data_IF_724292081493
#
_entry.id   IF_724292081493
#
_cell.length_a   1.000
_cell.length_b   1.000
_cell.length_c   1.000
_cell.angle_alpha   90.00
_cell.angle_beta   90.00
_cell.angle_gamma   90.00
#
_symmetry.space_group_name_H-M   'P 1'
#
loop_
_entity.id
_entity.type
_entity.pdbx_description
1 polymer ?
#
# COMPACT_ATOMS: atom_id res chain seq x y z
N UNK A 1 -18.72 -14.06 12.64
CA UNK A 1 -17.27 -13.88 12.91
C UNK A 1 -16.18 -15.25 12.42
N UNK A 2 -15.72 -15.20 11.15
CA UNK A 2 -14.92 -16.36 11.02
C UNK A 2 -13.34 -16.29 11.57
N UNK A 3 -13.47 -17.46 12.03
CA UNK A 3 -11.90 -17.76 12.80
C UNK A 3 -10.67 -18.24 11.88
N UNK A 4 -9.91 -17.52 11.53
CA UNK A 4 -8.63 -17.81 10.87
C UNK A 4 -8.06 -19.26 11.79
N UNK A 5 -7.96 -20.21 11.67
CA UNK A 5 -7.18 -21.56 11.97
C UNK A 5 -6.11 -21.23 12.98
N UNK A 6 -5.98 -20.11 13.48
CA UNK A 6 -4.92 -19.61 14.14
C UNK A 6 -5.34 -19.25 15.63
N UNK A 7 -6.86 -19.08 15.42
CA UNK A 7 -7.24 -18.65 16.55
C UNK A 7 -7.74 -16.78 16.65
N UNK A 8 -7.40 -16.39 15.57
CA UNK A 8 -7.78 -14.97 15.53
C UNK A 8 -8.72 -14.66 15.08
N UNK A 9 -9.17 -13.51 15.94
CA UNK A 9 -10.75 -12.79 14.90
C UNK A 9 -10.61 -12.12 13.89
N UNK A 10 -10.33 -12.28 12.44
CA UNK A 10 -10.44 -11.37 11.51
C UNK A 10 -11.38 -10.62 11.36
N UNK A 11 -11.71 -9.45 11.13
CA UNK A 11 -12.87 -8.95 11.04
C UNK A 11 -13.04 -8.23 9.84
N UNK A 12 -14.12 -8.96 9.25
CA UNK A 12 -14.46 -9.18 7.74
C UNK A 12 -15.50 -7.96 7.43
N UNK A 13 -14.14 -7.20 6.05
CA UNK A 13 -14.69 -5.51 5.55
C UNK A 13 -15.49 -6.22 3.77
N UNK A 14 -16.55 -6.27 3.71
CA UNK A 14 -16.70 -6.42 2.59
C UNK A 14 -16.20 -7.96 2.19
N UNK A 15 -15.43 -8.00 0.66
CA UNK A 15 -14.46 -9.10 0.10
C UNK A 15 -13.22 -9.34 1.27
N UNK A 16 -12.68 -8.25 1.88
CA UNK A 16 -11.27 -8.41 2.53
C UNK A 16 -11.53 -9.09 4.01
N UNK A 17 -10.38 -9.47 4.58
CA UNK A 17 -10.31 -10.17 5.64
C UNK A 17 -9.37 -9.23 6.59
N UNK A 18 -9.70 -8.50 7.48
CA UNK A 18 -8.44 -7.61 8.27
C UNK A 18 -8.22 -8.41 9.50
N UNK A 19 -6.94 -8.36 9.44
CA UNK A 19 -6.13 -9.07 10.47
C UNK A 19 -5.18 -8.66 11.26
N UNK A 20 -4.71 -6.91 11.18
CA UNK A 20 -3.54 -5.98 11.62
C UNK A 20 -2.60 -6.73 11.25
N UNK A 21 -1.70 -5.76 11.79
CA UNK A 21 -0.10 -6.16 11.59
C UNK A 21 0.43 -6.52 12.54
N UNK A 22 0.09 -6.28 13.84
CA UNK A 22 0.52 -6.71 15.14
C UNK A 22 0.97 -8.16 14.90
N UNK A 23 -0.03 -9.03 14.79
CA UNK A 23 -0.02 -10.25 14.59
C UNK A 23 1.24 -10.70 13.77
N UNK A 24 1.05 -10.31 12.55
CA UNK A 24 2.56 -10.72 11.60
C UNK A 24 4.08 -9.93 12.66
N UNK A 25 4.30 -9.16 13.07
CA UNK A 25 5.06 -8.54 14.09
C UNK A 25 5.23 -9.37 14.98
N UNK A 26 3.99 -10.48 15.38
CA UNK A 26 4.90 -11.59 16.69
C UNK A 26 4.89 -12.55 16.48
N UNK A 27 4.45 -12.98 15.47
CA UNK A 27 4.78 -14.21 14.32
C UNK A 27 6.66 -14.36 13.86
N UNK A 28 6.67 -13.22 13.78
CA UNK A 28 8.01 -12.78 13.06
C UNK A 28 9.04 -12.40 14.39
N UNK A 29 8.56 -12.34 15.48
CA UNK A 29 9.22 -11.80 17.15
C UNK A 29 9.82 -10.68 16.85
N UNK A 30 9.05 -9.36 15.91
CA UNK A 30 9.18 -8.51 16.31
C UNK A 30 8.45 -7.22 16.48
N UNK A 31 8.80 -5.98 17.36
CA UNK A 31 8.07 -5.11 17.80
C UNK A 31 7.67 -4.15 16.83
N UNK A 32 6.31 -3.95 17.14
CA UNK A 32 5.61 -3.09 15.70
C UNK A 32 6.26 -1.95 14.72
N UNK A 33 7.44 -1.17 16.13
CA UNK A 33 8.29 -0.11 15.02
C UNK A 33 9.22 -0.91 14.31
N UNK A 34 9.55 -2.28 14.30
CA UNK A 34 10.66 -2.82 14.01
C UNK A 34 9.88 -3.26 12.47
N UNK A 35 8.76 -3.72 12.75
CA UNK A 35 7.86 -4.29 11.48
C UNK A 35 7.45 -3.22 10.30
N UNK A 36 7.33 -1.89 10.99
CA UNK A 36 7.06 -0.76 10.76
C UNK A 36 7.63 -0.46 9.84
N UNK A 37 9.25 -0.20 10.45
CA UNK A 37 10.66 0.06 9.66
C UNK A 37 11.19 -0.45 8.52
N UNK A 38 10.48 -2.09 8.58
CA UNK A 38 10.22 -2.99 7.36
C UNK A 38 10.11 -3.09 6.43
N UNK A 39 8.51 -2.06 6.56
CA UNK A 39 7.95 -2.03 5.19
C UNK A 39 8.37 -0.54 5.24
N UNK A 40 8.77 0.33 5.64
CA UNK A 40 9.45 1.65 5.26
C UNK A 40 10.83 1.45 4.12
N UNK A 41 11.41 0.37 4.81
CA UNK A 41 12.68 0.08 3.73
C UNK A 41 12.43 -0.91 2.65
N UNK A 42 11.35 -1.67 2.97
CA UNK A 42 10.85 -2.40 1.65
C UNK A 42 10.29 -1.17 0.67
N UNK A 43 9.52 -0.03 0.90
CA UNK A 43 8.95 1.16 0.08
C UNK A 43 10.14 1.89 -0.66
N UNK A 44 11.39 2.35 0.80
CA UNK A 44 12.40 2.96 0.01
C UNK A 44 13.57 2.08 -0.99
N UNK A 45 13.67 1.00 -0.72
CA UNK A 45 14.64 0.57 -1.75
C UNK A 45 13.75 -0.36 -2.79
N UNK A 46 12.15 0.32 -2.98
CA UNK A 46 11.56 -0.17 -4.29
C UNK A 46 12.34 0.92 -5.68
N UNK A 47 11.64 0.02 -6.38
CA UNK A 47 11.63 0.80 -7.69
C UNK A 47 10.95 2.02 -7.71
N UNK A 48 9.88 2.23 -7.37
CA UNK A 48 9.21 3.51 -7.16
C UNK A 48 9.50 4.59 -7.39
N UNK A 49 9.00 5.51 -8.57
CA UNK A 49 9.85 6.98 -8.71
C UNK A 49 9.76 8.30 -7.85
N UNK A 50 10.26 8.90 -8.03
CA UNK A 50 10.09 10.19 -7.18
C UNK A 50 9.26 11.19 -7.78
N UNK A 51 8.47 12.27 -6.96
CA UNK A 51 7.87 12.28 -5.53
C UNK A 51 7.10 10.98 -5.10
N UNK A 52 6.67 10.60 -5.64
CA UNK A 52 5.62 9.74 -5.15
C UNK A 52 6.35 8.79 -4.33
N UNK A 53 7.31 8.29 -4.05
CA UNK A 53 7.63 7.28 -3.43
C UNK A 53 7.86 7.73 -1.54
N UNK A 54 8.59 9.68 -2.11
CA UNK A 54 8.73 10.29 -0.42
C UNK A 54 7.20 10.96 -0.08
N UNK A 55 6.42 10.43 -1.02
CA UNK A 55 5.26 11.27 -0.63
C UNK A 55 4.39 9.65 0.34
N UNK A 56 4.74 8.50 0.06
CA UNK A 56 3.79 7.61 0.38
C UNK A 56 4.68 6.77 1.33
N UNK A 57 6.16 7.24 1.75
CA UNK A 57 6.82 6.95 3.07
C UNK A 57 6.20 7.97 4.07
N UNK A 58 6.16 9.26 3.68
CA UNK A 58 5.44 10.40 4.55
C UNK A 58 4.28 10.34 4.99
N UNK A 59 3.32 9.87 3.92
CA UNK A 59 1.93 9.28 4.57
C UNK A 59 1.67 8.13 5.09
N UNK A 60 2.40 7.22 5.36
CA UNK A 60 2.62 5.74 6.05
C UNK A 60 2.14 5.70 7.51
N UNK A 61 1.40 5.34 8.25
CA UNK A 61 0.83 5.03 9.43
C UNK A 61 0.17 4.30 9.67
N UNK A 62 0.45 3.58 11.03
CA UNK A 62 -0.50 2.85 11.82
C UNK A 62 -1.73 3.89 12.50
N UNK A 63 -3.00 3.09 12.22
CA UNK A 63 -4.43 3.32 12.60
C UNK A 63 -5.16 2.03 13.16
N UNK A 64 -5.85 2.00 14.66
CA UNK A 64 -6.71 1.53 15.07
C UNK A 64 -8.02 1.14 14.23
N UNK A 65 -8.53 0.26 13.71
CA UNK A 65 -9.72 0.01 12.84
C UNK A 65 -10.10 -1.03 13.67
N UNK A 66 -11.34 -0.94 14.60
CA UNK A 66 -11.73 -2.20 14.92
C UNK A 66 -11.17 -3.04 15.81
N UNK A 67 -10.34 -2.39 16.59
CA UNK A 67 -9.71 -3.22 17.71
C UNK A 67 -8.52 -3.43 17.03
N UNK A 68 -7.87 -3.77 16.08
CA UNK A 68 -6.95 -3.85 15.27
C UNK A 68 -5.50 -2.99 14.44
N UNK A 69 -4.41 -2.89 14.83
CA UNK A 69 -3.78 -2.38 14.07
C UNK A 69 -3.42 -2.30 12.54
N UNK A 70 -3.89 -1.48 11.63
CA UNK A 70 -3.80 -1.10 10.26
C UNK A 70 -3.22 -0.75 9.79
N UNK A 71 -1.84 -1.18 8.67
CA UNK A 71 -1.09 0.14 8.32
C UNK A 71 -1.79 0.49 6.85
N UNK A 72 -2.07 2.16 7.15
CA UNK A 72 -2.87 2.95 6.04
C UNK A 72 -1.54 3.77 5.26
N UNK A 73 -2.14 3.62 4.05
CA UNK A 73 -1.23 4.49 3.09
C UNK A 73 -1.80 5.47 2.01
N UNK A 74 -1.81 6.45 2.36
CA UNK A 74 -2.43 7.46 1.98
C UNK A 74 -1.66 7.78 0.62
N UNK A 75 -2.39 7.38 -0.50
CA UNK A 75 -1.51 8.45 -1.81
C UNK A 75 -1.74 9.90 -2.07
N UNK A 76 -1.38 10.76 -2.27
CA UNK A 76 -1.65 11.99 -2.53
C UNK A 76 -1.80 12.15 -4.28
N UNK A 77 -2.89 13.48 -4.09
CA UNK A 77 -2.75 13.41 -5.70
C UNK A 77 -1.73 13.93 -6.51
N UNK A 78 -1.41 13.00 -7.72
CA UNK A 78 -0.51 13.05 -8.32
C UNK A 78 -0.51 14.40 -9.14
N UNK A 79 0.95 14.78 -9.84
CA UNK A 79 1.02 16.11 -10.81
C UNK A 79 1.25 15.34 -11.95
N UNK A 80 1.99 14.38 -12.26
CA UNK A 80 2.19 13.54 -13.66
C UNK A 80 2.46 12.05 -13.22
N UNK A 81 2.42 11.55 -14.31
CA UNK A 81 2.36 9.83 -14.23
C UNK A 81 3.32 9.29 -13.14
N UNK A 82 3.28 8.37 -12.51
CA UNK A 82 4.24 7.73 -11.43
C UNK A 82 4.65 6.79 -12.27
N UNK A 83 6.09 6.39 -11.76
CA UNK A 83 6.61 4.65 -12.67
C UNK A 83 7.03 4.06 -11.14
N UNK A 84 7.06 2.86 -11.87
CA UNK A 84 8.10 2.06 -10.88
C UNK A 84 9.22 0.91 -11.69
N UNK A 85 9.95 1.30 -11.74
CA UNK A 85 11.41 1.35 -12.68
C UNK A 85 11.12 1.94 -13.93
N UNK A 86 11.20 1.52 -14.98
CA UNK A 86 10.75 2.12 -16.19
C UNK A 86 9.21 2.05 -17.37
N UNK A 87 8.11 1.38 -15.64
CA UNK A 87 7.06 0.53 -15.54
C UNK A 87 6.13 2.07 -15.29
N UNK A 88 4.95 2.49 -16.10
CA UNK A 88 3.91 2.91 -15.72
C UNK A 88 2.84 2.11 -15.62
N UNK A 89 1.86 2.37 -14.44
CA UNK A 89 0.81 1.86 -14.00
C UNK A 89 -0.82 2.31 -13.87
N UNK A 90 -2.07 1.91 -14.73
CA UNK A 90 -2.62 2.81 -14.65
C UNK A 90 -3.98 1.87 -14.25
N UNK A 91 -4.94 2.28 -13.34
CA UNK A 91 -6.20 1.78 -13.00
C UNK A 91 -7.42 1.41 -14.53
N UNK A 92 -7.73 0.11 -14.41
CA UNK A 92 -9.17 0.26 -15.92
C UNK A 92 -10.05 -0.44 -14.82
N UNK A 93 -10.73 0.24 -14.64
CA UNK A 93 -11.82 -0.13 -13.50
C UNK A 93 -11.18 -0.88 -12.35
N UNK A 94 -11.86 -2.05 -12.28
CA UNK A 94 -11.19 -2.60 -10.97
C UNK A 94 -9.62 -3.01 -10.62
N UNK A 95 -8.96 -2.77 -12.14
CA UNK A 95 -7.73 -4.18 -12.40
C UNK A 95 -6.87 -2.54 -12.53
N UNK A 96 -5.48 -3.23 -12.40
CA UNK A 96 -4.65 -2.39 -12.56
C UNK A 96 -3.78 -2.86 -13.74
N UNK A 97 -3.29 -2.19 -14.85
CA UNK A 97 -2.31 -3.04 -16.04
C UNK A 97 -1.61 -2.18 -16.27
N UNK A 98 -0.38 -2.17 -16.75
CA UNK A 98 0.80 -1.77 -17.25
C UNK A 98 0.65 -0.79 -18.39
N UNK A 99 0.97 0.50 -18.87
CA UNK A 99 0.57 1.29 -19.61
C UNK A 99 1.44 1.61 -20.52
N UNK A 100 0.60 1.40 -21.55
CA UNK A 100 1.78 2.01 -23.21
C UNK A 100 1.80 3.45 -23.49
N UNK A 101 2.78 3.73 -24.02
CA UNK A 101 3.11 4.77 -24.20
C UNK A 101 1.85 5.90 -24.47
N UNK A 102 1.06 5.62 -25.69
CA UNK A 102 0.18 6.16 -26.04
C UNK A 102 -1.03 6.51 -24.60
N UNK A 103 -1.28 5.69 -23.70
CA UNK A 103 -1.97 5.62 -22.50
C UNK A 103 -1.37 6.47 -21.47
N UNK A 104 0.18 6.57 -21.45
CA UNK A 104 0.84 7.49 -20.61
C UNK A 104 0.85 8.77 -21.23
N UNK A 105 1.06 9.37 -22.38
CA UNK A 105 0.45 10.22 -22.65
C UNK A 105 -0.66 11.18 -22.74
N UNK A 106 -1.87 9.83 -22.69
CA UNK A 106 -2.94 10.35 -22.43
C UNK A 106 -3.35 10.94 -21.31
N UNK A 107 -2.55 10.41 -20.23
CA UNK A 107 -2.76 9.82 -18.69
C UNK A 107 -2.10 11.63 -18.06
N UNK A 108 -0.81 11.46 -18.55
CA UNK A 108 -0.22 13.09 -18.75
C UNK A 108 -1.24 14.16 -18.88
N UNK A 109 -1.77 14.11 -20.11
CA UNK A 109 -2.85 15.27 -20.49
C UNK A 109 -3.89 15.72 -19.21
N UNK A 110 -4.46 14.73 -18.22
CA UNK A 110 -5.11 14.66 -17.18
C UNK A 110 -4.60 15.61 -16.50
N UNK A 111 -3.02 15.65 -15.79
CA UNK A 111 -2.92 16.72 -14.50
C UNK A 111 -2.72 18.00 -15.10
N UNK A 112 -3.60 19.02 -15.54
CA UNK A 112 -3.25 20.28 -15.19
C UNK A 112 -3.02 20.96 -14.11
#
# INVERSE_FOLDING_TARGET
MSVSPQGITAYKFENVLIVGIEREAKILNLKLDQYMRKIEDGIRNSALGEPLKTQVLTNLDVISYKGLQVVRVRIPKQGHPSFVGDDCFVRSGSSTMKATGPQIAAVTGLFK
#
